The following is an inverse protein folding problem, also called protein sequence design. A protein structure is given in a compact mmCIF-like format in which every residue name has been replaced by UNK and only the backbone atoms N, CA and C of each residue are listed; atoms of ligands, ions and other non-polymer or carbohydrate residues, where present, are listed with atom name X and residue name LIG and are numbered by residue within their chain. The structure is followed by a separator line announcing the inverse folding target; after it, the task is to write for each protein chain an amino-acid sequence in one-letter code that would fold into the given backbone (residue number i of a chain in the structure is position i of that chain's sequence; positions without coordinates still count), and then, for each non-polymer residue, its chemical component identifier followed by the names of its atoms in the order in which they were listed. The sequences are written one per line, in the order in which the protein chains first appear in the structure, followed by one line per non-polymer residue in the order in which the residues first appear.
data_IF_109533453053
#
_entry.id   IF_109533453053
#
_cell.length_a   1.000
_cell.length_b   1.000
_cell.length_c   1.000
_cell.angle_alpha   90.00
_cell.angle_beta   90.00
_cell.angle_gamma   90.00
#
_symmetry.space_group_name_H-M   'P 1'
#
loop_
_entity.id
_entity.type
_entity.pdbx_description
1 polymer ?
#
# COMPACT_ATOMS: atom_id res chain seq x y z
N UNK A 1 -3.80 -40.48 6.37
CA UNK A 1 -4.37 -39.27 6.43
C UNK A 1 -5.98 -39.72 6.16
N UNK A 2 -7.38 -39.66 6.73
CA UNK A 2 -8.41 -39.51 6.32
C UNK A 2 -9.40 -38.64 5.85
N UNK A 3 -9.36 -38.34 4.22
CA UNK A 3 -9.91 -37.63 3.83
C UNK A 3 -11.19 -37.76 2.87
N UNK A 4 -12.34 -37.34 3.77
CA UNK A 4 -13.87 -37.73 3.30
C UNK A 4 -14.00 -36.54 2.47
N UNK A 5 -14.74 -36.98 1.23
CA UNK A 5 -15.25 -36.16 0.17
C UNK A 5 -16.94 -36.32 -0.37
N UNK A 6 -17.85 -35.29 -0.42
CA UNK A 6 -19.48 -35.56 -0.54
C UNK A 6 -19.70 -34.48 -1.32
N UNK A 7 -19.53 -34.55 -2.08
CA UNK A 7 -20.73 -33.78 -3.58
C UNK A 7 -21.98 -33.98 -3.90
N UNK A 8 -22.47 -33.39 -4.31
CA UNK A 8 -24.30 -32.84 -4.32
C UNK A 8 -24.51 -31.96 -5.18
N UNK A 9 -24.71 -32.00 -6.53
CA UNK A 9 -25.27 -31.58 -7.52
C UNK A 9 -24.88 -31.57 -9.01
N UNK A 10 -24.39 -30.56 -9.82
CA UNK A 10 -24.26 -30.71 -11.06
C UNK A 10 -22.91 -29.87 -11.31
N UNK A 11 -22.27 -30.18 -12.17
CA UNK A 11 -20.93 -29.47 -13.13
C UNK A 11 -20.63 -28.13 -12.43
N UNK A 12 -22.12 -26.94 -13.04
CA UNK A 12 -21.63 -26.17 -12.70
C UNK A 12 -22.13 -25.32 -11.41
N UNK A 13 -22.84 -25.88 -10.46
CA UNK A 13 -23.58 -25.81 -9.86
C UNK A 13 -23.29 -27.32 -8.38
N UNK A 14 -22.61 -27.21 -7.29
CA UNK A 14 -22.96 -27.88 -5.91
C UNK A 14 -21.94 -27.47 -5.04
N UNK A 15 -22.13 -28.54 -4.26
CA UNK A 15 -22.37 -28.57 -2.76
C UNK A 15 -21.57 -29.45 -2.72
N UNK A 16 -19.93 -29.09 -1.95
CA UNK A 16 -18.90 -29.91 -1.46
C UNK A 16 -18.44 -30.02 -0.19
N UNK A 17 -18.78 -31.08 0.64
CA UNK A 17 -18.28 -30.73 1.72
C UNK A 17 -16.90 -31.81 2.19
N UNK A 18 -15.68 -31.50 2.35
CA UNK A 18 -14.62 -32.23 2.89
C UNK A 18 -14.45 -32.24 4.50
N UNK A 19 -14.02 -33.38 4.72
CA UNK A 19 -13.58 -33.83 6.20
C UNK A 19 -12.21 -34.35 5.92
N UNK A 20 -11.18 -33.33 6.90
CA UNK A 20 -9.61 -34.39 6.60
C UNK A 20 -9.16 -33.66 8.05
N UNK A 21 -8.34 -34.87 8.46
CA UNK A 21 -7.63 -34.44 10.30
C UNK A 21 -6.92 -33.88 9.80
N UNK A 22 -5.64 -33.22 11.38
CA UNK A 22 -4.37 -33.05 11.27
C UNK A 22 -4.24 -31.62 10.30
N UNK A 23 -5.02 -30.49 10.15
CA UNK A 23 -4.65 -30.09 9.34
C UNK A 23 -4.49 -28.73 10.29
N UNK A 24 -3.12 -28.35 9.83
CA UNK A 24 -2.65 -26.74 10.40
C UNK A 24 -3.39 -25.55 9.36
N UNK A 25 -3.22 -24.17 10.25
CA UNK A 25 -3.73 -22.73 10.13
C UNK A 25 -2.28 -22.86 8.81
N UNK A 26 -1.58 -22.88 8.96
CA UNK A 26 -0.94 -22.80 7.49
C UNK A 26 -0.69 -23.79 6.12
N UNK A 27 -1.47 -25.06 6.27
CA UNK A 27 -1.65 -25.60 5.64
C UNK A 27 -2.82 -25.32 4.81
N UNK A 28 -4.12 -25.10 5.36
CA UNK A 28 -5.01 -24.20 5.14
C UNK A 28 -4.84 -22.98 4.20
N UNK A 29 -3.63 -22.20 4.50
CA UNK A 29 -3.40 -20.64 3.79
C UNK A 29 -3.00 -20.99 2.67
N UNK A 30 -2.08 -21.99 2.08
CA UNK A 30 -1.57 -23.10 1.24
C UNK A 30 -2.34 -23.39 0.44
N UNK A 31 -3.63 -23.96 0.66
CA UNK A 31 -4.71 -24.98 0.27
C UNK A 31 -5.30 -23.86 -0.71
N UNK A 32 -6.12 -22.85 0.32
CA UNK A 32 -6.66 -21.87 0.16
C UNK A 32 -6.09 -20.79 -1.38
N UNK A 33 -4.99 -20.80 -1.39
CA UNK A 33 -3.95 -20.12 -2.17
C UNK A 33 -3.93 -20.75 -3.73
N UNK A 34 -3.73 -22.53 -3.36
CA UNK A 34 -4.24 -23.07 -4.22
C UNK A 34 -5.45 -23.25 -5.06
N UNK A 35 -6.56 -23.33 -3.94
CA UNK A 35 -8.09 -23.60 -4.48
C UNK A 35 -8.17 -21.98 -5.68
N UNK A 36 -7.51 -21.13 -5.15
CA UNK A 36 -8.03 -19.93 -5.48
C UNK A 36 -7.53 -19.91 -6.69
N UNK A 37 -6.23 -20.00 -7.18
CA UNK A 37 -5.24 -20.24 -8.23
C UNK A 37 -6.31 -21.12 -9.99
N UNK A 38 -6.45 -22.38 -9.10
CA UNK A 38 -7.10 -23.39 -9.94
C UNK A 38 -8.09 -23.08 -10.01
N UNK A 39 -9.31 -22.36 -9.53
CA UNK A 39 -10.34 -21.93 -9.89
C UNK A 39 -11.25 -20.52 -10.47
N UNK A 40 -9.41 -19.95 -10.43
CA UNK A 40 -9.97 -18.20 -10.87
C UNK A 40 -10.45 -17.32 -10.16
N UNK A 41 -10.86 -17.74 -8.71
CA UNK A 41 -11.46 -17.15 -7.95
C UNK A 41 -10.70 -16.41 -6.87
N UNK A 42 -11.49 -15.05 -6.43
CA UNK A 42 -10.53 -14.70 -5.29
C UNK A 42 -11.43 -14.90 -4.43
N UNK A 43 -10.93 -15.40 -2.95
CA UNK A 43 -11.66 -15.63 -1.74
C UNK A 43 -11.82 -14.13 -0.77
N UNK A 44 -12.69 -13.77 -0.52
CA UNK A 44 -12.45 -12.56 0.56
C UNK A 44 -13.26 -13.11 2.12
N UNK A 45 -13.10 -12.90 3.16
CA UNK A 45 -13.29 -13.08 4.27
C UNK A 45 -14.54 -12.23 4.70
N UNK A 46 -15.92 -13.08 5.03
CA UNK A 46 -17.06 -12.28 4.98
C UNK A 46 -17.45 -12.27 6.52
N UNK A 47 -16.84 -12.96 7.13
CA UNK A 47 -16.90 -13.61 8.95
C UNK A 47 -15.64 -14.00 9.61
N UNK A 48 -14.86 -13.86 10.25
CA UNK A 48 -14.26 -14.46 11.26
C UNK A 48 -15.45 -14.73 12.69
N UNK A 49 -15.35 -16.10 12.74
CA UNK A 49 -16.25 -16.20 14.44
C UNK A 49 -15.31 -16.40 15.69
N UNK A 50 -15.36 -15.69 16.96
CA UNK A 50 -14.42 -16.13 17.56
C UNK A 50 -14.05 -17.27 18.15
N UNK A 51 -13.19 -17.78 18.62
CA UNK A 51 -13.14 -19.25 18.99
C UNK A 51 -13.82 -19.37 19.67
N UNK A 52 -14.67 -20.94 20.21
CA UNK A 52 -15.40 -21.16 21.17
C UNK A 52 -15.03 -22.71 21.45
N UNK A 53 -15.78 -23.24 22.05
CA UNK A 53 -14.70 -24.90 23.37
C UNK A 53 -14.96 -25.81 22.04
N UNK A 54 -15.78 -25.85 20.98
CA UNK A 54 -15.76 -26.51 19.76
C UNK A 54 -14.60 -26.53 18.66
N UNK A 55 -14.21 -24.98 18.39
CA UNK A 55 -13.65 -24.73 16.81
C UNK A 55 -12.69 -23.38 17.19
N UNK A 56 -11.30 -23.94 17.34
CA UNK A 56 -10.03 -23.19 17.03
C UNK A 56 -10.45 -22.12 16.03
N UNK A 57 -10.64 -22.79 14.40
CA UNK A 57 -10.94 -21.71 13.57
C UNK A 57 -12.13 -21.84 13.13
N UNK A 58 -13.00 -20.58 12.74
CA UNK A 58 -14.37 -20.55 11.94
C UNK A 58 -14.16 -19.28 10.95
N UNK A 59 -13.94 -19.72 9.57
CA UNK A 59 -13.74 -18.48 8.75
C UNK A 59 -15.36 -19.03 7.55
N UNK A 60 -15.74 -17.83 7.47
CA UNK A 60 -16.77 -17.65 6.04
C UNK A 60 -15.95 -17.37 5.36
N UNK A 61 -15.68 -17.80 3.91
CA UNK A 61 -15.56 -17.01 2.96
C UNK A 61 -16.84 -16.71 1.80
N UNK A 62 -16.35 -15.48 0.96
CA UNK A 62 -17.55 -15.22 -0.01
C UNK A 62 -15.98 -14.91 -1.36
N UNK A 63 -16.89 -14.73 -2.51
CA UNK A 63 -16.65 -14.63 -3.53
C UNK A 63 -16.20 -12.97 -3.56
N UNK A 64 -14.82 -12.71 -4.38
CA UNK A 64 -14.78 -11.14 -4.88
C UNK A 64 -15.90 -10.32 -5.28
N UNK A 65 -16.87 -10.78 -6.06
CA UNK A 65 -17.71 -10.31 -6.78
C UNK A 65 -19.03 -10.29 -5.65
N UNK A 66 -19.12 -10.77 -4.39
CA UNK A 66 -20.23 -10.21 -3.15
C UNK A 66 -19.73 -9.53 -2.46
N UNK A 67 -20.08 -7.88 -2.76
CA UNK A 67 -18.85 -7.14 -1.84
C UNK A 67 -20.08 -6.65 -0.87
N UNK A 68 -21.19 -5.71 -0.65
CA UNK A 68 -21.77 -5.27 -0.09
C UNK A 68 -23.45 -4.93 -0.40
N UNK A 69 -24.23 -5.70 0.03
CA UNK A 69 -25.83 -5.59 0.17
C UNK A 69 -26.13 -4.38 -0.34
N UNK A 70 -26.61 -3.94 -1.87
CA UNK A 70 -27.32 -2.66 -2.10
C UNK A 70 -28.41 -2.60 -1.63
N UNK A 71 -29.02 -1.48 -1.52
CA UNK A 71 -30.38 -1.27 -1.88
C UNK A 71 -30.88 -1.83 -3.29
N UNK A 72 -32.42 -1.88 -3.56
CA UNK A 72 -33.46 -2.78 -4.37
C UNK A 72 -32.90 -2.12 -5.30
N UNK A 73 -33.15 -0.69 -5.32
CA UNK A 73 -32.60 0.67 -6.65
C UNK A 73 -31.40 0.60 -7.02
N UNK A 74 -30.15 0.02 -6.33
CA UNK A 74 -28.91 -0.11 -6.74
C UNK A 74 -28.48 -1.33 -7.36
N UNK A 75 -29.37 -2.31 -7.28
CA UNK A 75 -29.14 -3.71 -7.28
C UNK A 75 -28.11 -3.90 -8.81
N UNK A 76 -26.95 -4.32 -8.94
CA UNK A 76 -26.09 -4.50 -9.85
C UNK A 76 -26.85 -5.39 -10.44
N UNK A 77 -27.74 -6.58 -10.74
CA UNK A 77 -28.62 -7.43 -11.70
C UNK A 77 -29.21 -6.44 -12.53
N UNK A 78 -29.98 -5.65 -11.85
CA UNK A 78 -30.92 -4.68 -12.56
C UNK A 78 -29.87 -3.89 -13.65
N UNK A 79 -28.44 -3.47 -13.61
CA UNK A 79 -27.52 -3.12 -14.50
C UNK A 79 -27.02 -4.17 -15.55
N UNK A 80 -26.88 -5.31 -15.14
CA UNK A 80 -26.25 -6.59 -15.91
C UNK A 80 -27.74 -6.98 -16.63
N UNK A 81 -29.38 -6.92 -16.21
CA UNK A 81 -30.23 -7.02 -16.96
C UNK A 81 -29.77 -5.66 -18.14
N UNK A 82 -30.02 -4.14 -18.03
CA UNK A 82 -29.59 -3.53 -19.23
C UNK A 82 -28.43 -3.47 -19.69
N UNK A 83 -27.96 -3.61 -19.49
CA UNK A 83 -26.16 -3.91 -20.05
C UNK A 83 -25.64 -5.17 -19.83
N UNK A 84 -25.82 -6.31 -20.44
CA UNK A 84 -24.92 -7.65 -19.48
C UNK A 84 -23.18 -7.15 -20.12
N UNK A 85 -22.49 -6.45 -21.06
CA UNK A 85 -21.11 -6.02 -20.55
C UNK A 85 -20.91 -5.07 -19.70
N UNK A 86 -21.86 -4.85 -18.57
CA UNK A 86 -21.70 -3.44 -17.95
C UNK A 86 -20.80 -4.17 -16.55
N UNK A 87 -19.33 -3.23 -16.79
CA UNK A 87 -18.65 -3.71 -15.72
C UNK A 87 -18.65 -3.72 -14.23
N UNK A 88 -19.17 -4.76 -13.84
CA UNK A 88 -19.74 -4.59 -12.60
C UNK A 88 -18.88 -5.18 -11.31
N UNK A 89 -18.30 -4.85 -10.42
CA UNK A 89 -17.84 -5.45 -9.36
C UNK A 89 -18.67 -6.44 -8.48
N UNK A 90 -19.19 -6.10 -8.12
CA UNK A 90 -20.82 -6.56 -7.39
C UNK A 90 -21.45 -7.25 -7.75
N UNK A 91 -21.70 -8.51 -8.26
CA UNK A 91 -22.77 -9.47 -9.10
C UNK A 91 -23.86 -10.09 -7.80
N UNK A 92 -23.69 -9.62 -6.36
CA UNK A 92 -23.98 -10.40 -5.56
C UNK A 92 -24.20 -12.24 -5.68
N UNK A 93 -23.01 -12.23 -5.64
CA UNK A 93 -22.26 -13.77 -6.17
C UNK A 93 -22.83 -14.33 -5.02
N UNK A 94 -23.36 -15.85 -4.98
CA UNK A 94 -24.16 -16.60 -4.41
C UNK A 94 -22.99 -17.39 -3.40
N UNK A 95 -22.01 -17.73 -4.32
CA UNK A 95 -20.52 -18.65 -3.55
C UNK A 95 -20.63 -18.25 -2.13
N UNK A 96 -20.53 -19.47 -1.32
CA UNK A 96 -20.26 -19.42 -0.18
C UNK A 96 -19.13 -20.43 0.24
N UNK A 97 -17.96 -20.43 1.18
CA UNK A 97 -17.40 -21.40 1.34
C UNK A 97 -17.15 -21.38 2.96
N UNK A 98 -17.13 -22.02 3.66
CA UNK A 98 -16.94 -22.29 5.40
C UNK A 98 -16.10 -23.72 5.67
N UNK A 99 -14.76 -22.67 6.18
CA UNK A 99 -13.60 -23.53 6.95
C UNK A 99 -14.16 -23.61 8.38
N UNK A 100 -14.26 -24.25 8.97
CA UNK A 100 -13.78 -24.95 10.23
C UNK A 100 -12.86 -25.89 10.71
N UNK A 101 -12.03 -25.42 11.63
CA UNK A 101 -11.19 -26.84 12.43
C UNK A 101 -11.73 -26.77 13.87
N UNK A 102 -11.96 -27.19 14.23
CA UNK A 102 -11.96 -27.94 15.75
C UNK A 102 -10.92 -28.01 16.60
N UNK A 103 -11.05 -28.58 18.15
CA UNK A 103 -9.66 -28.31 18.95
C UNK A 103 -9.22 -29.74 18.88
N UNK A 104 -8.85 -30.51 17.71
CA UNK A 104 -8.82 -32.19 17.79
C UNK A 104 -7.95 -31.94 16.50
N UNK A 105 -7.75 -30.41 15.63
CA UNK A 105 -7.34 -30.10 14.61
C UNK A 105 -7.91 -30.80 13.06
N UNK A 106 -9.38 -31.27 13.60
CA UNK A 106 -10.02 -31.73 12.56
C UNK A 106 -11.10 -30.47 11.64
N UNK A 107 -10.58 -30.81 10.41
CA UNK A 107 -10.74 -29.58 9.24
C UNK A 107 -12.16 -30.44 8.65
N UNK A 108 -13.24 -29.21 8.65
CA UNK A 108 -14.16 -29.48 7.83
C UNK A 108 -14.56 -28.04 6.54
N UNK A 109 -14.58 -28.12 5.46
CA UNK A 109 -14.34 -27.62 4.77
C UNK A 109 -15.94 -27.42 3.63
N UNK A 110 -16.95 -26.71 4.02
CA UNK A 110 -18.21 -26.44 3.17
C UNK A 110 -18.09 -25.92 2.03
N UNK A 111 -18.36 -26.10 0.81
CA UNK A 111 -18.37 -25.46 -0.26
C UNK A 111 -19.89 -25.32 -0.48
N UNK A 112 -20.17 -24.01 -1.21
CA UNK A 112 -21.45 -23.91 -1.77
C UNK A 112 -20.78 -23.10 -3.11
N UNK A 113 -20.37 -24.12 -4.47
CA UNK A 113 -20.01 -23.30 -5.46
C UNK A 113 -21.22 -23.31 -6.34
N UNK A 114 -21.93 -21.69 -6.75
CA UNK A 114 -22.75 -21.19 -7.15
C UNK A 114 -22.18 -20.01 -7.64
N UNK A 115 -22.19 -19.34 -8.83
CA UNK A 115 -21.40 -18.36 -9.54
C UNK A 115 -22.80 -17.82 -10.03
N UNK A 116 -23.07 -16.62 -10.10
CA UNK A 116 -23.55 -15.73 -11.12
C UNK A 116 -23.04 -14.93 -12.28
N UNK A 117 -21.85 -14.57 -12.19
CA UNK A 117 -21.12 -14.41 -13.22
C UNK A 117 -19.95 -15.52 -13.71
N UNK A 118 -19.46 -15.08 -14.91
CA UNK A 118 -18.19 -15.74 -15.66
C UNK A 118 -17.14 -16.06 -14.67
N UNK A 119 -15.76 -16.73 -14.43
CA UNK A 119 -14.95 -17.04 -13.59
C UNK A 119 -13.83 -16.56 -14.27
N UNK A 120 -13.87 -17.17 -15.64
CA UNK A 120 -12.69 -16.55 -16.38
C UNK A 120 -12.57 -16.14 -17.52
N UNK A 121 -12.69 -14.65 -17.04
CA UNK A 121 -13.13 -13.64 -18.25
C UNK A 121 -12.30 -12.49 -17.69
N UNK A 122 -11.19 -11.77 -18.78
CA UNK A 122 -10.56 -10.97 -18.60
C UNK A 122 -11.43 -9.30 -17.55
N UNK A 123 -12.67 -9.69 -17.91
CA UNK A 123 -12.84 -8.72 -16.56
C UNK A 123 -13.73 -8.97 -15.28
N UNK A 124 -13.32 -10.83 -15.19
CA UNK A 124 -12.86 -11.25 -13.91
C UNK A 124 -11.74 -10.70 -13.26
N UNK A 125 -10.77 -11.27 -14.08
CA UNK A 125 -9.01 -10.78 -13.55
C UNK A 125 -8.97 -9.33 -13.22
N UNK A 126 -9.90 -8.54 -13.52
CA UNK A 126 -10.17 -6.98 -12.98
C UNK A 126 -9.95 -6.51 -11.83
N UNK A 127 -10.47 -7.85 -11.12
CA UNK A 127 -11.21 -7.09 -10.01
C UNK A 127 -9.99 -8.21 -8.50
N UNK A 128 -9.38 -9.08 -9.37
CA UNK A 128 -8.53 -9.90 -8.17
C UNK A 128 -7.54 -8.88 -7.63
N UNK A 129 -7.10 -8.97 -6.54
CA UNK A 129 -6.00 -8.21 -5.79
C UNK A 129 -4.56 -8.57 -6.06
N UNK A 130 -4.39 -7.70 -5.84
CA UNK A 130 -2.80 -7.28 -5.85
C UNK A 130 -1.60 -8.45 -5.57
N UNK A 131 -1.26 -9.16 -6.48
CA UNK A 131 -0.11 -10.08 -5.83
C UNK A 131 0.63 -9.57 -5.03
N UNK A 132 1.61 -9.60 -3.50
CA UNK A 132 2.48 -9.42 -3.06
C UNK A 132 3.99 -9.26 -3.67
N UNK A 133 3.97 -10.14 -4.49
CA UNK A 133 5.71 -9.50 -5.36
C UNK A 133 5.18 -8.37 -6.34
N UNK A 134 3.66 -8.34 -6.90
CA UNK A 134 4.06 -6.89 -7.73
C UNK A 134 3.95 -5.32 -7.16
N UNK A 135 3.59 -5.53 -5.22
CA UNK A 135 3.27 -4.77 -4.66
C UNK A 135 4.89 -4.48 -4.19
N UNK A 136 5.40 -5.11 -3.68
CA UNK A 136 7.10 -4.96 -4.12
C UNK A 136 7.80 -4.66 -4.90
N UNK A 137 7.55 -5.09 -5.90
CA UNK A 137 8.34 -4.03 -7.02
C UNK A 137 7.64 -2.96 -7.14
N UNK A 138 6.96 -2.57 -6.99
CA UNK A 138 6.46 -1.14 -6.84
C UNK A 138 7.07 -0.39 -6.29
N UNK A 139 7.14 -0.98 -4.73
CA UNK A 139 7.50 -0.47 -3.57
C UNK A 139 8.83 -0.16 -3.57
N UNK A 140 9.87 -0.72 -4.61
CA UNK A 140 11.26 -0.74 -4.71
C UNK A 140 11.41 0.44 -5.75
N UNK A 141 10.45 0.56 -6.83
CA UNK A 141 10.37 2.44 -7.92
C UNK A 141 10.06 3.29 -6.90
N UNK A 142 9.26 3.33 -5.78
CA UNK A 142 9.44 4.33 -4.63
C UNK A 142 10.43 4.68 -4.05
N UNK A 143 11.21 3.46 -3.49
CA UNK A 143 12.01 3.92 -2.67
C UNK A 143 13.40 4.46 -3.76
N UNK A 144 13.56 4.09 -4.72
CA UNK A 144 14.15 4.53 -6.03
C UNK A 144 13.85 6.55 -6.61
N UNK A 145 12.50 6.67 -5.60
CA UNK A 145 12.16 8.22 -5.54
C UNK A 145 11.40 8.76 -7.00
N UNK A 146 11.29 7.19 -7.43
CA UNK A 146 9.84 7.39 -8.79
C UNK A 146 8.66 7.91 -8.45
N UNK A 147 7.96 8.58 -9.13
CA UNK A 147 7.05 9.41 -9.11
C UNK A 147 5.60 7.99 -9.24
N UNK A 148 4.16 7.96 -8.96
CA UNK A 148 3.49 7.43 -9.22
C UNK A 148 2.99 7.03 -10.70
N UNK A 149 3.69 7.92 -11.56
CA UNK A 149 3.11 7.76 -13.17
C UNK A 149 4.27 7.42 -13.76
N UNK A 150 6.00 7.64 -13.26
CA UNK A 150 7.12 7.31 -14.26
C UNK A 150 7.22 5.94 -13.42
N UNK A 151 6.95 5.18 -12.10
CA UNK A 151 6.78 4.02 -11.77
C UNK A 151 5.68 3.01 -12.62
N UNK A 152 4.69 3.51 -13.05
CA UNK A 152 3.69 2.74 -13.79
C UNK A 152 4.28 2.56 -15.45
N UNK A 153 5.13 3.70 -16.11
CA UNK A 153 5.45 3.60 -16.86
C UNK A 153 7.00 2.42 -16.95
N UNK A 154 7.89 2.58 -16.16
CA UNK A 154 9.04 1.56 -15.79
C UNK A 154 8.25 0.03 -15.61
N UNK A 155 7.50 -0.33 -14.94
CA UNK A 155 6.76 -1.07 -14.10
C UNK A 155 6.60 -1.98 -15.76
N UNK A 156 5.43 -0.71 -16.74
CA UNK A 156 4.49 -1.47 -17.60
C UNK A 156 5.72 -1.91 -18.76
N UNK A 157 6.60 -1.06 -18.94
CA UNK A 157 7.66 -1.50 -20.29
C UNK A 157 8.48 -2.61 -19.36
N UNK A 158 9.01 -2.72 -18.76
CA UNK A 158 9.25 -4.51 -17.60
C UNK A 158 8.92 -5.85 -18.06
N UNK A 159 7.20 -5.18 -17.62
CA UNK A 159 6.29 -6.13 -18.08
C UNK A 159 6.16 -6.77 -19.48
N UNK A 160 5.98 -5.60 -20.10
CA UNK A 160 6.10 -5.95 -21.90
C UNK A 160 7.29 -6.43 -22.30
N UNK A 161 8.17 -6.34 -21.29
CA UNK A 161 9.94 -6.94 -21.88
C UNK A 161 9.69 -8.31 -21.74
N UNK A 162 9.03 -8.60 -20.79
CA UNK A 162 8.91 -10.48 -20.01
C UNK A 162 8.18 -11.09 -20.96
N UNK A 163 6.79 -10.43 -21.64
CA UNK A 163 5.93 -11.14 -22.32
C UNK A 163 6.29 -11.74 -23.83
N UNK A 164 5.76 -12.82 -23.72
CA UNK A 164 6.51 -13.57 -25.30
C UNK A 164 6.15 -13.01 -26.79
N UNK A 165 4.42 -12.81 -26.49
CA UNK A 165 3.66 -11.95 -27.56
C UNK A 165 2.70 -10.88 -27.20
N UNK A 166 2.15 -9.89 -27.88
CA UNK A 166 1.41 -8.99 -28.02
C UNK A 166 -0.19 -9.53 -27.21
N UNK A 167 -0.27 -10.67 -27.60
CA UNK A 167 -1.36 -11.28 -27.03
C UNK A 167 -1.56 -11.55 -25.48
N UNK A 168 -0.25 -12.03 -25.02
CA UNK A 168 0.06 -12.70 -23.94
C UNK A 168 0.10 -11.09 -23.07
N UNK A 169 0.72 -10.24 -23.91
CA UNK A 169 1.11 -9.32 -23.02
C UNK A 169 -0.27 -8.46 -22.90
N UNK A 170 -1.53 -8.47 -23.36
CA UNK A 170 -3.12 -7.98 -23.46
C UNK A 170 -3.73 -8.88 -22.46
N UNK A 171 -3.46 -10.34 -22.58
CA UNK A 171 -4.57 -11.20 -21.78
C UNK A 171 -4.00 -10.37 -20.05
N UNK A 172 -2.86 -11.31 -19.79
CA UNK A 172 -1.99 -10.77 -18.29
C UNK A 172 -1.83 -9.33 -17.94
N UNK A 173 -2.25 -8.10 -18.84
CA UNK A 173 -2.25 -6.78 -18.44
C UNK A 173 -3.86 -6.38 -17.79
N UNK A 174 -4.94 -7.72 -18.50
CA UNK A 174 -6.34 -7.29 -17.19
C UNK A 174 -6.26 -7.61 -16.66
N UNK A 175 -5.34 -8.67 -16.09
CA UNK A 175 -5.22 -9.46 -14.69
C UNK A 175 -4.57 -8.44 -14.10
N UNK A 176 -5.58 -7.54 -12.38
CA UNK A 176 -5.22 -7.27 -11.69
C UNK A 176 -3.80 -7.56 -10.98
N UNK A 177 -3.99 -8.79 -10.41
CA UNK A 177 -2.99 -9.40 -9.40
C UNK A 177 -1.67 -9.21 -10.35
N UNK A 178 -1.54 -9.21 -11.29
CA UNK A 178 0.28 -9.19 -12.27
C UNK A 178 0.14 -7.65 -12.17
N UNK A 179 -1.22 -6.99 -13.06
CA UNK A 179 -0.63 -5.82 -13.65
C UNK A 179 -1.61 -5.24 -12.69
N UNK A 180 -1.05 -3.63 -11.93
CA UNK A 180 -2.49 -3.13 -10.99
C UNK A 180 -2.33 -1.89 -12.18
N UNK A 181 -3.40 -1.66 -11.59
CA UNK A 181 -3.90 -0.27 -12.37
C UNK A 181 -3.78 0.95 -11.99
N UNK A 182 -3.25 2.15 -12.64
CA UNK A 182 -2.91 3.55 -12.40
C UNK A 182 -3.55 4.25 -11.00
N UNK A 183 -4.52 3.81 -10.76
CA UNK A 183 -4.93 3.88 -9.08
C UNK A 183 -4.18 3.11 -8.17
N UNK A 184 -3.84 2.12 -8.44
CA UNK A 184 -3.10 1.17 -7.29
C UNK A 184 -2.11 1.80 -7.35
N UNK A 185 -1.40 2.25 -8.65
CA UNK A 185 0.46 2.42 -7.80
C UNK A 185 -0.22 4.46 -6.92
N UNK A 186 -1.22 5.26 -7.76
CA UNK A 186 -1.52 5.74 -6.49
C UNK A 186 -1.75 5.74 -5.37
N UNK A 187 -2.42 4.89 -4.90
CA UNK A 187 -2.92 3.94 -3.49
C UNK A 187 -1.55 3.29 -2.38
N UNK A 188 -0.44 2.42 -3.62
CA UNK A 188 0.42 1.97 -3.22
C UNK A 188 1.28 2.95 -2.16
N UNK A 189 1.78 4.06 -3.56
CA UNK A 189 2.53 5.08 -2.99
C UNK A 189 1.91 6.12 -1.68
N UNK A 190 0.40 6.01 -1.72
CA UNK A 190 0.21 6.67 -0.33
C UNK A 190 0.50 6.25 0.92
N UNK A 191 0.24 4.80 0.93
CA UNK A 191 0.59 3.46 1.66
C UNK A 191 2.10 4.13 2.27
N UNK A 192 3.26 3.30 1.29
CA UNK A 192 4.50 3.67 1.28
C UNK A 192 5.03 5.23 1.75
N UNK A 193 4.21 6.36 1.86
CA UNK A 193 4.27 7.37 2.02
C UNK A 193 4.14 7.39 3.61
N UNK A 194 3.00 6.92 3.98
CA UNK A 194 2.60 6.50 5.61
C UNK A 194 3.67 6.03 5.93
N UNK A 195 4.20 4.97 5.63
CA UNK A 195 4.38 3.96 6.37
C UNK A 195 6.32 4.51 6.79
N UNK A 196 6.49 5.19 6.24
CA UNK A 196 8.04 5.24 5.49
C UNK A 196 8.02 7.06 6.42
N UNK A 197 7.29 8.16 6.14
CA UNK A 197 7.09 9.69 6.23
C UNK A 197 6.54 9.69 7.16
N UNK A 198 5.26 9.09 8.01
CA UNK A 198 4.17 9.57 8.30
C UNK A 198 3.00 9.89 7.25
N UNK A 199 1.93 10.03 8.22
CA UNK A 199 0.79 10.30 7.24
C UNK A 199 0.76 12.05 6.76
N UNK A 200 -0.47 12.61 7.25
CA UNK A 200 -0.30 14.03 7.08
C UNK A 200 -0.36 14.65 7.92
N UNK A 201 0.44 16.05 8.29
CA UNK A 201 0.33 17.28 9.44
C UNK A 201 0.99 16.48 10.24
N UNK A 202 0.73 16.11 11.26
CA UNK A 202 1.55 16.18 12.87
C UNK A 202 2.24 14.38 12.80
N UNK A 203 1.98 13.42 12.33
CA UNK A 203 2.27 12.12 12.34
C UNK A 203 3.34 12.69 11.07
N UNK A 204 3.49 13.15 10.36
CA UNK A 204 5.27 13.40 9.31
C UNK A 204 6.33 14.35 10.64
N UNK A 205 5.80 15.20 11.09
CA UNK A 205 6.14 16.40 11.88
C UNK A 205 7.05 15.03 12.96
N UNK A 206 6.17 14.35 13.78
CA UNK A 206 6.63 13.13 14.99
C UNK A 206 7.82 12.92 14.15
N UNK A 207 7.70 11.74 13.31
CA UNK A 207 8.50 10.91 12.38
C UNK A 207 9.98 11.91 11.96
N UNK A 208 9.60 12.88 11.48
CA UNK A 208 10.79 13.66 11.59
C UNK A 208 11.69 14.20 12.81
N UNK A 209 11.44 14.75 13.86
CA UNK A 209 11.94 14.67 14.58
C UNK A 209 12.51 12.92 15.70
N UNK A 210 11.73 11.96 14.93
CA UNK A 210 12.13 10.62 15.22
C UNK A 210 13.78 10.61 14.69
N UNK A 211 13.41 11.10 13.40
CA UNK A 211 15.10 10.66 12.49
C UNK A 211 15.90 11.81 12.68
N UNK A 212 15.44 13.20 13.53
CA UNK A 212 16.25 13.80 13.90
C UNK A 212 17.49 13.13 14.98
N UNK A 213 16.58 12.22 16.03
CA UNK A 213 17.43 11.59 16.93
C UNK A 213 18.42 10.96 16.08
N UNK A 214 18.14 9.73 15.65
CA UNK A 214 18.56 9.22 14.77
C UNK A 214 19.98 9.81 14.10
N UNK A 215 19.49 11.01 13.76
CA UNK A 215 20.53 11.93 12.99
C UNK A 215 22.03 12.52 13.66
N UNK A 216 21.15 12.54 14.62
CA UNK A 216 22.21 13.58 16.15
C UNK A 216 23.23 12.45 16.92
N UNK A 217 22.66 11.16 16.88
CA UNK A 217 23.23 9.93 17.54
C UNK A 217 24.63 9.49 16.23
N UNK A 218 23.59 9.58 15.02
CA UNK A 218 25.24 9.23 13.46
C UNK A 218 25.78 10.50 13.70
N UNK A 219 25.95 11.11 14.13
CA UNK A 219 26.57 12.92 13.58
C UNK A 219 26.35 13.67 14.93
N UNK A 220 27.65 13.18 15.87
CA UNK A 220 27.65 14.28 17.39
C UNK A 220 28.48 15.60 17.00
N UNK A 221 29.13 15.44 15.84
CA UNK A 221 29.84 16.87 15.56
C UNK A 221 28.90 17.77 14.82
N UNK A 222 27.88 17.23 14.34
CA UNK A 222 26.68 18.36 13.72
C UNK A 222 26.01 19.14 14.91
N UNK A 223 25.47 20.17 14.36
CA UNK A 223 24.82 20.81 16.06
C UNK A 223 23.40 20.63 14.95
N UNK A 224 22.53 20.15 15.83
CA UNK A 224 21.02 20.36 15.69
C UNK A 224 20.48 20.51 16.05
N UNK A 225 19.43 21.81 16.16
CA UNK A 225 18.10 22.44 17.13
C UNK A 225 16.86 22.36 16.39
N UNK A 226 16.06 21.96 17.37
CA UNK A 226 14.73 21.94 16.72
C UNK A 226 13.60 22.24 17.67
N UNK A 227 12.62 23.00 17.51
CA UNK A 227 11.23 23.40 18.54
C UNK A 227 10.31 22.22 17.85
N UNK A 228 9.66 21.39 18.60
CA UNK A 228 8.33 20.43 18.26
C UNK A 228 7.35 21.45 17.95
N UNK A 229 7.31 20.70 16.65
CA UNK A 229 5.56 20.92 16.24
C UNK A 229 4.21 20.44 17.05
N UNK A 230 3.52 22.04 18.10
CA UNK A 230 2.78 21.87 19.14
C UNK A 230 1.41 22.68 18.57
N UNK A 231 1.01 23.01 17.09
CA UNK A 231 -0.07 23.37 16.33
C UNK A 231 0.55 24.79 15.34
N UNK A 232 -0.76 25.45 15.43
CA UNK A 232 -0.67 27.22 14.83
C UNK A 232 0.54 28.00 15.34
N UNK A 233 0.21 27.75 16.63
CA UNK A 233 0.97 28.82 17.37
C UNK A 233 2.45 28.29 17.87
N UNK A 234 2.84 27.32 17.71
CA UNK A 234 4.37 26.26 17.81
C UNK A 234 4.69 25.28 16.76
N UNK A 235 5.05 26.47 15.73
CA UNK A 235 5.57 25.44 14.16
C UNK A 235 6.62 25.04 14.39
N UNK A 236 6.59 23.83 13.76
CA UNK A 236 8.41 22.92 13.37
C UNK A 236 9.27 24.00 12.75
N UNK A 237 10.08 24.22 13.76
CA UNK A 237 11.71 24.88 12.99
C UNK A 237 13.05 23.99 13.44
N UNK A 238 13.34 23.47 12.14
CA UNK A 238 14.80 22.41 12.35
C UNK A 238 16.37 23.38 12.03
N UNK A 239 16.94 23.92 12.74
CA UNK A 239 18.49 24.50 12.25
C UNK A 239 19.55 22.95 12.54
N UNK A 240 19.77 22.76 11.28
CA UNK A 240 21.02 22.69 11.03
C UNK A 240 22.35 22.86 10.56
N UNK A 241 23.60 22.35 11.42
CA UNK A 241 24.93 23.03 11.63
C UNK A 241 25.79 21.71 11.03
N UNK A 242 26.22 21.14 10.07
CA UNK A 242 26.91 19.92 9.96
C UNK A 242 28.71 20.27 9.90
N UNK A 243 29.53 19.59 10.05
CA UNK A 243 30.51 19.63 10.47
C UNK A 243 31.64 20.55 9.65
N UNK A 244 30.92 20.02 7.96
CA UNK A 244 31.49 20.84 7.33
C UNK A 244 30.99 22.72 7.18
N UNK A 245 29.81 23.01 7.58
CA UNK A 245 28.99 24.02 7.70
C UNK A 245 29.90 24.95 8.45
N UNK A 246 30.72 24.48 10.04
CA UNK A 246 31.24 24.53 10.98
C UNK A 246 32.43 25.25 10.67
N UNK A 247 33.04 24.57 9.57
CA UNK A 247 34.44 24.69 9.14
C UNK A 247 34.22 26.06 8.31
N UNK A 248 33.72 26.28 7.49
CA UNK A 248 33.32 27.40 6.79
C UNK A 248 32.73 28.66 8.01
N UNK A 249 32.15 28.54 9.02
CA UNK A 249 32.26 29.51 9.51
C UNK A 249 33.36 29.82 10.35
N UNK A 250 34.22 28.95 10.27
CA UNK A 250 35.55 29.39 10.96
C UNK A 250 36.64 30.10 9.70
N UNK A 251 36.69 29.37 8.54
CA UNK A 251 37.68 29.81 7.95
C UNK A 251 37.37 30.61 6.78
N UNK A 252 35.61 31.59 6.49
CA UNK A 252 35.69 32.19 5.35
C UNK A 252 34.93 33.52 6.74
N UNK A 253 35.62 34.50 6.52
CA UNK A 253 35.34 35.45 7.05
C UNK A 253 34.11 35.98 6.76
N UNK A 254 33.72 35.69 5.40
CA UNK A 254 32.39 36.53 4.61
C UNK A 254 31.22 35.91 5.26
N UNK A 255 31.40 34.70 5.97
CA UNK A 255 29.74 33.84 6.71
C UNK A 255 29.78 34.71 7.61
N UNK A 256 30.14 36.00 8.20
CA UNK A 256 30.25 36.21 9.74
C UNK A 256 29.27 37.94 8.86
N UNK A 257 29.37 38.35 7.43
CA UNK A 257 29.43 39.60 7.26
C UNK A 257 27.64 39.55 6.47
N UNK A 258 27.87 38.30 5.22
CA UNK A 258 26.75 38.49 4.55
C UNK A 258 26.09 36.87 3.84
N UNK A 259 25.34 36.40 4.66
CA UNK A 259 24.53 35.02 4.21
C UNK A 259 23.19 35.48 2.85
N UNK A 260 23.59 34.72 2.17
CA UNK A 260 22.37 34.84 1.29
C UNK A 260 21.39 33.36 1.92
N UNK A 261 20.20 33.79 1.66
CA UNK A 261 18.90 32.53 1.79
C UNK A 261 18.48 32.10 0.73
N UNK A 262 18.72 30.73 0.24
CA UNK A 262 17.83 30.12 -0.60
C UNK A 262 16.64 29.87 -0.04
N UNK A 263 15.13 29.60 -0.31
CA UNK A 263 14.39 28.77 -0.34
C UNK A 263 13.69 27.73 -1.65
N UNK A 264 13.48 26.88 -1.26
CA UNK A 264 13.40 25.67 -2.03
C UNK A 264 11.67 26.10 -2.36
N UNK A 265 11.17 26.47 -3.28
CA UNK A 265 9.95 26.70 -4.00
C UNK A 265 8.80 25.49 -3.29
N UNK A 266 7.91 25.98 -3.00
CA UNK A 266 6.82 25.35 -2.34
C UNK A 266 7.00 23.61 -2.89
N UNK A 267 7.15 23.06 -1.33
CA UNK A 267 7.16 21.30 -1.73
C UNK A 267 5.49 21.17 -1.05
N UNK A 268 5.17 21.09 -2.11
CA UNK A 268 3.29 20.66 -1.58
C UNK A 268 3.09 20.00 -1.50
N UNK A 269 3.99 19.28 -1.20
CA UNK A 269 3.24 17.73 -0.80
C UNK A 269 3.66 17.41 0.41
N UNK A 270 3.86 18.41 1.21
CA UNK A 270 4.49 18.39 2.59
C UNK A 270 4.36 19.26 3.62
N UNK A 271 3.90 20.50 3.02
CA UNK A 271 4.05 22.05 3.60
C UNK A 271 5.25 22.27 4.40
N UNK A 272 6.42 22.02 3.93
CA UNK A 272 6.98 22.14 4.75
C UNK A 272 8.27 22.81 3.88
N UNK A 273 9.45 23.45 4.74
CA UNK A 273 10.00 24.67 4.05
C UNK A 273 11.51 24.28 4.08
N UNK A 274 12.32 24.69 3.08
CA UNK A 274 13.84 24.48 3.70
C UNK A 274 14.39 25.27 3.01
N UNK A 275 15.29 26.03 3.81
CA UNK A 275 16.13 27.19 3.84
C UNK A 275 17.14 26.86 3.42
N UNK A 276 18.73 27.24 2.43
CA UNK A 276 19.73 26.80 2.64
C UNK A 276 20.86 28.42 2.73
N UNK A 277 21.09 28.42 4.03
CA UNK A 277 22.06 29.56 4.19
C UNK A 277 23.39 28.99 3.65
N UNK A 278 23.67 30.13 2.72
CA UNK A 278 25.01 30.25 2.47
C UNK A 278 25.75 31.57 2.33
N UNK A 279 27.27 31.41 1.73
CA UNK A 279 28.11 32.87 2.24
C UNK A 279 28.66 33.08 0.67
N UNK A 280 28.67 33.41 0.24
CA UNK A 280 29.91 33.57 -1.28
C UNK A 280 31.29 33.83 -1.16
N UNK A 281 31.99 33.04 -2.20
CA UNK A 281 33.18 33.26 -2.21
C UNK A 281 33.58 33.15 -3.52
N UNK A 282 35.12 33.24 -4.23
CA UNK A 282 35.46 32.84 -5.04
C UNK A 282 35.56 31.77 -5.82
N UNK A 283 34.97 31.12 -4.91
CA UNK A 283 35.05 29.55 -5.48
C UNK A 283 33.28 29.28 -5.30
N UNK A 284 32.65 30.14 -5.12
CA UNK A 284 30.95 29.61 -5.65
C UNK A 284 30.84 29.91 -4.08
N UNK A 285 29.15 29.84 -4.35
CA UNK A 285 28.26 29.28 -2.85
C UNK A 285 28.60 28.79 -2.16
N UNK A 286 28.99 28.92 -0.66
CA UNK A 286 29.05 27.57 0.27
C UNK A 286 28.39 27.58 1.59
N UNK A 287 27.60 26.27 1.60
CA UNK A 287 26.90 26.32 3.01
C UNK A 287 27.12 26.87 4.15
N UNK A 288 26.53 27.47 4.62
CA UNK A 288 26.39 27.74 6.00
C UNK A 288 25.24 27.29 7.23
N UNK A 289 23.83 26.59 6.52
CA UNK A 289 22.93 26.44 7.59
C UNK A 289 22.59 25.56 6.62
N UNK A 290 21.32 25.06 7.43
CA UNK A 290 20.10 24.34 6.76
C UNK A 290 19.02 24.79 7.60
N UNK A 291 17.34 25.21 7.24
CA UNK A 291 16.69 25.78 7.99
C UNK A 291 15.32 24.93 7.54
N UNK A 292 14.66 24.24 8.21
CA UNK A 292 13.71 23.60 7.76
C UNK A 292 11.93 24.22 9.18
N UNK A 293 11.01 24.46 8.18
CA UNK A 293 10.04 24.97 8.84
C UNK A 293 8.97 24.46 8.35
N UNK A 294 7.48 24.34 9.50
CA UNK A 294 6.41 24.31 8.80
C UNK A 294 5.55 25.28 8.28
N UNK A 295 5.82 26.46 8.40
CA UNK A 295 5.41 27.81 7.91
C UNK A 295 6.11 28.71 8.01
N UNK A 296 6.12 30.21 6.88
CA UNK A 296 6.61 31.26 6.91
C UNK A 296 6.47 32.61 7.52
N UNK A 297 5.60 32.29 8.70
CA UNK A 297 4.77 33.53 9.21
C UNK A 297 6.03 34.16 9.76
N UNK A 298 5.63 35.72 9.97
CA UNK A 298 7.01 36.57 10.54
C UNK A 298 7.35 35.75 11.63
N UNK A 299 5.92 35.78 12.43
CA UNK A 299 6.00 35.19 13.81
C UNK A 299 7.08 34.25 14.21
N UNK A 300 6.74 33.40 13.18
CA UNK A 300 7.80 31.92 13.26
C UNK A 300 9.48 31.81 13.04
N UNK A 301 9.41 32.99 11.81
CA UNK A 301 11.01 33.27 11.99
C UNK A 301 11.86 34.65 12.69
N UNK A 302 10.61 34.81 13.80
CA UNK A 302 11.23 35.95 14.46
C UNK A 302 11.44 35.06 16.02
N UNK A 303 11.51 33.70 16.42
CA UNK A 303 11.75 33.09 16.93
C UNK A 303 13.43 32.38 16.86
#
# INVERSE_FOLDING_TARGET
ESCQLVMIGTESQFKLKITTDNLSSDDLKGWLAEFQALNNVTLKVRAKKKETKGYSIQHYYRCQHDTRRWSPSKDPQRKLKLNPAARVKNTNCPFQMAVKIDAQNNCVIDIEWEHNHSLCTLESSNFKELSIASIEEIKKLYEAGETPSTARQIFLKKFRSSCSNDLDYHVKKADRSVVPRRRDFCYIYQQYGKERFGGKNGEMLDKLSAKLDDFHEANPDASVEYQQYGGDNTPLIIAIVTPLMKRIHKCVPQSGELIFVDSTSNTEEQNIKVFLLCTANVAGAFPCGLLITSDEKESTLKH
#
